data_IF_598626932152
#
_entry.id   IF_598626932152
#
_cell.length_a   1.000
_cell.length_b   1.000
_cell.length_c   1.000
_cell.angle_alpha   90.00
_cell.angle_beta   90.00
_cell.angle_gamma   90.00
#
_symmetry.space_group_name_H-M   'P 1'
#
loop_
_entity.id
_entity.type
_entity.pdbx_description
1 polymer ?
#
# COMPACT_ATOMS: atom_id res chain seq x y z
N UNK A 1 19.63 4.63 11.07
CA UNK A 1 19.54 2.77 10.22
C UNK A 1 18.68 2.57 11.60
N UNK A 2 18.83 1.84 12.61
CA UNK A 2 17.64 1.44 13.63
C UNK A 2 15.97 1.66 13.71
N UNK A 3 16.26 2.63 13.88
CA UNK A 3 14.57 3.84 13.86
C UNK A 3 14.09 3.74 12.90
N UNK A 4 14.45 3.38 11.24
CA UNK A 4 14.34 3.23 10.33
C UNK A 4 14.26 1.60 9.62
N UNK A 5 14.92 0.71 10.38
CA UNK A 5 15.17 -0.58 9.63
C UNK A 5 14.57 -1.51 11.02
N UNK A 6 13.99 -0.92 12.07
CA UNK A 6 12.97 -1.61 12.92
C UNK A 6 11.82 -0.98 13.28
N UNK A 7 10.92 -1.68 14.12
CA UNK A 7 9.65 -0.84 14.67
C UNK A 7 10.14 -0.19 16.38
N UNK A 8 11.44 0.02 16.33
CA UNK A 8 12.19 0.71 17.83
C UNK A 8 11.26 1.99 17.85
N UNK A 9 11.15 2.75 18.45
CA UNK A 9 11.32 4.11 18.57
C UNK A 9 12.47 4.68 18.81
N UNK A 10 12.33 6.05 18.77
CA UNK A 10 13.94 7.16 18.82
C UNK A 10 13.93 6.80 20.25
N UNK A 11 12.94 6.69 21.37
CA UNK A 11 13.58 6.79 22.79
C UNK A 11 14.33 5.40 22.90
N UNK A 12 13.66 3.90 22.07
CA UNK A 12 14.19 2.72 22.51
C UNK A 12 15.55 2.94 21.43
N UNK A 13 15.68 3.64 20.70
CA UNK A 13 17.19 4.02 20.18
C UNK A 13 17.82 4.52 21.16
N UNK A 14 17.57 5.91 21.56
CA UNK A 14 18.35 6.24 22.24
C UNK A 14 18.40 5.45 23.77
N UNK A 15 17.85 4.62 24.60
CA UNK A 15 18.27 3.13 25.49
C UNK A 15 18.94 2.73 24.99
N UNK A 16 18.74 1.93 23.69
CA UNK A 16 19.73 1.22 22.88
C UNK A 16 21.72 2.27 23.21
N UNK A 17 21.56 3.27 23.15
CA UNK A 17 23.21 3.86 22.98
C UNK A 17 23.66 4.12 24.22
N UNK A 18 22.39 4.64 25.14
CA UNK A 18 23.20 4.33 26.96
C UNK A 18 23.49 3.16 27.06
N UNK A 19 22.67 2.46 26.76
CA UNK A 19 23.25 1.06 27.39
C UNK A 19 24.61 0.45 26.81
N UNK A 20 24.76 1.08 25.66
CA UNK A 20 26.33 0.72 25.02
C UNK A 20 26.86 1.43 25.15
N UNK A 21 26.69 2.55 25.54
CA UNK A 21 27.65 3.31 26.54
C UNK A 21 28.04 3.13 27.69
N UNK A 22 27.54 2.58 28.40
CA UNK A 22 27.63 2.12 29.64
C UNK A 22 28.62 0.49 29.87
N UNK A 23 28.92 -0.06 28.16
CA UNK A 23 29.06 -1.19 28.38
C UNK A 23 30.69 -0.86 27.84
N UNK A 24 30.88 0.28 26.80
CA UNK A 24 32.26 0.76 26.55
C UNK A 24 32.93 1.40 26.99
N UNK A 25 32.48 1.50 28.34
CA UNK A 25 33.39 2.41 29.45
C UNK A 25 33.82 3.75 28.39
N UNK A 26 33.20 4.59 27.81
CA UNK A 26 33.31 5.50 27.28
C UNK A 26 33.65 6.23 25.59
N UNK A 27 33.83 5.06 25.23
CA UNK A 27 33.38 4.98 23.79
C UNK A 27 33.00 5.65 23.74
N UNK A 28 31.30 6.30 24.04
CA UNK A 28 30.11 7.39 23.57
C UNK A 28 30.33 8.27 24.63
N UNK A 29 30.73 9.27 24.11
CA UNK A 29 31.15 10.54 25.16
C UNK A 29 29.37 10.98 25.12
N UNK A 30 28.60 11.37 24.22
CA UNK A 30 27.50 12.17 24.31
C UNK A 30 26.15 11.23 23.57
N UNK A 31 25.04 11.22 24.35
CA UNK A 31 23.81 10.21 23.97
C UNK A 31 22.64 11.17 23.36
N UNK A 32 22.49 10.96 22.34
CA UNK A 32 21.46 11.92 21.46
C UNK A 32 20.14 12.06 22.14
N UNK A 33 19.20 13.01 21.92
CA UNK A 33 18.13 13.14 22.88
C UNK A 33 17.35 12.18 21.65
N UNK A 34 16.09 12.34 22.06
CA UNK A 34 15.34 11.65 21.22
C UNK A 34 14.58 12.42 19.82
N UNK A 35 14.62 13.47 20.13
CA UNK A 35 14.42 14.36 19.29
C UNK A 35 15.51 15.04 18.69
N UNK A 36 17.07 14.35 18.67
CA UNK A 36 17.93 14.68 17.96
C UNK A 36 17.77 13.31 16.68
N UNK A 37 17.48 12.34 17.19
CA UNK A 37 17.40 11.42 16.61
C UNK A 37 16.18 11.41 15.54
N UNK A 38 15.16 12.20 15.75
CA UNK A 38 14.26 12.07 14.77
C UNK A 38 14.35 13.07 14.04
N UNK A 39 14.97 14.49 14.17
CA UNK A 39 15.82 15.37 13.40
C UNK A 39 16.82 14.74 12.44
N UNK A 40 17.58 13.92 12.74
CA UNK A 40 18.74 13.17 11.65
C UNK A 40 17.91 12.42 10.66
N UNK A 41 16.98 11.76 11.09
CA UNK A 41 15.95 10.45 10.39
C UNK A 41 15.41 11.79 9.03
N UNK A 42 14.79 13.10 10.21
CA UNK A 42 13.46 14.18 8.93
C UNK A 42 14.38 14.58 8.08
N UNK A 43 15.55 15.34 8.20
CA UNK A 43 16.62 15.65 7.44
C UNK A 43 17.52 15.01 5.98
N UNK A 44 17.52 13.43 6.64
CA UNK A 44 17.87 12.56 5.60
C UNK A 44 17.21 12.20 4.85
N UNK A 45 15.58 12.31 5.12
CA UNK A 45 14.45 12.02 4.51
C UNK A 45 13.93 13.64 3.58
N UNK A 46 14.51 14.57 3.92
CA UNK A 46 14.20 15.98 2.95
C UNK A 46 15.14 16.08 2.08
N UNK A 47 16.62 15.14 2.43
CA UNK A 47 17.50 15.07 1.71
C UNK A 47 17.38 14.56 0.43
N UNK A 48 16.94 13.25 0.75
CA UNK A 48 16.38 11.85 -0.23
C UNK A 48 15.37 12.68 -1.31
N UNK A 49 13.96 13.39 -0.86
CA UNK A 49 13.40 13.75 -1.88
C UNK A 49 14.24 15.16 -2.79
N UNK A 50 15.10 15.89 -1.84
CA UNK A 50 15.92 16.71 -2.92
C UNK A 50 16.30 16.23 -4.09
N UNK A 51 17.38 14.87 -3.70
CA UNK A 51 18.42 14.35 -4.81
C UNK A 51 17.53 13.23 -5.60
N UNK A 52 16.12 13.33 -5.75
CA UNK A 52 15.25 12.44 -6.46
C UNK A 52 15.33 12.80 -7.66
N UNK A 53 15.64 13.89 -8.15
CA UNK A 53 15.63 14.46 -9.42
C UNK A 53 17.11 14.31 -10.49
N UNK A 54 17.93 14.32 -9.64
CA UNK A 54 18.97 13.91 -9.69
C UNK A 54 19.92 12.08 -9.72
N UNK A 55 19.03 11.54 -8.44
CA UNK A 55 18.84 9.90 -8.72
C UNK A 55 17.95 9.62 -10.19
N UNK A 56 17.13 10.51 -10.71
CA UNK A 56 16.17 9.70 -11.61
C UNK A 56 17.13 10.11 -13.18
N UNK A 57 17.92 11.36 -13.24
CA UNK A 57 18.47 11.58 -14.64
C UNK A 57 19.21 10.06 -15.13
N UNK A 58 18.47 10.32 -16.40
CA UNK A 58 19.18 9.57 -17.53
C UNK A 58 18.58 8.41 -17.24
N UNK A 59 17.87 8.09 -16.32
CA UNK A 59 16.76 6.64 -16.24
C UNK A 59 15.26 7.07 -16.55
N UNK A 60 14.37 5.60 -17.27
CA UNK A 60 13.70 5.50 -17.73
C UNK A 60 12.13 5.13 -16.23
N UNK A 61 11.80 6.23 -15.76
CA UNK A 61 10.63 6.08 -14.76
C UNK A 61 9.64 5.75 -15.30
N UNK A 62 9.32 5.17 -14.27
CA UNK A 62 7.03 5.10 -14.10
C UNK A 62 6.81 6.02 -12.79
N UNK A 63 5.67 6.39 -12.57
CA UNK A 63 5.21 7.58 -11.66
C UNK A 63 3.92 6.45 -10.96
N UNK A 64 3.92 6.23 -9.18
CA UNK A 64 2.96 5.33 -8.44
C UNK A 64 2.55 6.56 -7.65
N UNK A 65 1.03 6.62 -7.89
CA UNK A 65 0.19 7.50 -6.78
C UNK A 65 -0.78 7.18 -6.31
N UNK A 66 -1.29 7.24 -5.03
CA UNK A 66 -2.26 6.88 -4.76
C UNK A 66 -2.95 7.79 -3.48
N UNK A 67 -4.31 7.76 -3.25
CA UNK A 67 -5.21 8.98 -2.28
C UNK A 67 -4.82 7.77 -1.03
N UNK A 68 -3.56 8.12 -0.57
CA UNK A 68 -3.68 6.70 0.90
C UNK A 68 -3.37 7.69 1.79
N UNK A 69 -3.79 7.24 2.89
CA UNK A 69 -3.86 7.56 4.16
C UNK A 69 -4.42 8.86 4.82
N UNK A 70 -5.87 8.79 5.35
CA UNK A 70 -6.49 9.98 6.00
C UNK A 70 -5.82 9.54 7.23
N UNK A 71 -5.02 10.84 7.97
CA UNK A 71 -4.84 11.17 9.52
C UNK A 71 -5.35 11.99 9.96
N UNK A 72 -6.37 12.00 10.77
CA UNK A 72 -7.26 12.56 11.43
C UNK A 72 -8.57 13.32 10.02
N UNK A 73 -8.77 14.42 9.53
CA UNK A 73 -9.00 14.59 8.21
C UNK A 73 -8.45 15.12 7.06
N UNK A 74 -6.87 14.83 7.25
CA UNK A 74 -5.82 15.19 6.15
C UNK A 74 -5.81 13.89 5.49
N UNK A 75 -5.64 13.87 4.09
CA UNK A 75 -5.62 12.74 3.13
C UNK A 75 -3.84 13.17 2.78
N UNK A 76 -3.35 11.90 2.58
CA UNK A 76 -1.95 12.23 2.19
C UNK A 76 -2.16 11.47 0.30
N UNK A 77 -1.57 12.47 -0.48
CA UNK A 77 -1.14 12.14 -2.25
C UNK A 77 0.59 11.92 -2.06
N UNK A 78 1.07 10.94 -1.97
CA UNK A 78 2.87 10.54 -2.01
C UNK A 78 2.82 10.44 -3.86
N UNK A 79 3.84 11.24 -4.22
CA UNK A 79 4.47 10.82 -5.80
C UNK A 79 5.42 10.27 -5.74
N UNK A 80 5.46 8.82 -5.98
CA UNK A 80 6.54 8.07 -5.64
C UNK A 80 7.15 7.61 -7.61
N UNK A 81 8.56 7.69 -7.77
CA UNK A 81 8.62 7.19 -8.88
C UNK A 81 9.32 5.86 -8.49
N UNK A 82 9.20 5.08 -9.98
CA UNK A 82 9.41 3.49 -9.80
C UNK A 82 10.35 3.27 -11.27
N UNK A 83 11.09 2.47 -11.46
CA UNK A 83 11.67 1.90 -13.06
C UNK A 83 11.04 1.78 -13.69
N UNK A 84 10.55 2.05 -14.88
CA UNK A 84 9.88 2.09 -15.94
C UNK A 84 9.56 0.99 -16.63
N UNK A 85 11.10 0.53 -16.37
CA UNK A 85 10.58 -1.16 -16.92
C UNK A 85 10.69 -2.33 -15.70
N UNK A 86 10.18 -3.13 -16.03
CA UNK A 86 9.79 -4.45 -15.18
C UNK A 86 11.15 -5.01 -14.03
N UNK A 87 11.77 -4.89 -13.73
CA UNK A 87 13.08 -5.81 -13.01
C UNK A 87 13.09 -7.08 -13.17
N UNK A 88 11.84 -8.34 -13.57
CA UNK A 88 12.15 -9.26 -13.03
C UNK A 88 11.42 -9.82 -11.98
N UNK A 89 11.25 -8.93 -11.25
CA UNK A 89 10.67 -8.90 -9.65
C UNK A 89 9.90 -8.45 -8.97
N UNK A 90 9.08 -8.69 -7.95
CA UNK A 90 7.78 -7.12 -7.75
C UNK A 90 8.44 -5.84 -6.73
N UNK A 91 8.44 -5.21 -7.38
CA UNK A 91 8.98 -3.59 -7.08
C UNK A 91 8.97 -3.80 -5.42
N UNK A 92 10.59 -3.46 -5.22
CA UNK A 92 11.03 -3.99 -4.01
C UNK A 92 11.43 -2.01 -3.48
N UNK A 93 11.12 -1.85 -1.91
CA UNK A 93 11.38 -0.55 -1.22
C UNK A 93 12.49 0.30 -1.82
N UNK A 94 13.42 -0.52 -1.97
CA UNK A 94 14.65 -0.12 -2.74
C UNK A 94 14.89 0.48 -4.40
N UNK A 95 13.58 0.30 -4.57
CA UNK A 95 13.21 0.45 -6.13
C UNK A 95 12.46 2.00 -6.45
N UNK A 96 12.24 2.31 -5.27
CA UNK A 96 11.54 3.82 -5.26
C UNK A 96 12.16 4.67 -4.66
N UNK A 97 11.72 5.71 -5.15
CA UNK A 97 12.47 7.15 -4.93
C UNK A 97 11.23 7.98 -4.59
N UNK A 98 10.68 8.89 -3.37
CA UNK A 98 10.04 9.72 -2.82
C UNK A 98 10.18 10.73 -3.78
N UNK A 99 8.79 11.49 -4.74
CA UNK A 99 9.38 12.59 -5.60
C UNK A 99 8.70 14.05 -4.74
N UNK A 100 7.37 13.49 -4.07
CA UNK A 100 6.79 14.27 -3.00
C UNK A 100 5.52 13.42 -2.46
N UNK A 101 5.45 14.65 -1.89
CA UNK A 101 4.30 14.54 -0.41
C UNK A 101 3.62 15.69 -0.75
N UNK A 102 2.17 15.68 -0.90
CA UNK A 102 1.20 16.54 -0.98
C UNK A 102 -0.54 16.05 -0.46
N UNK A 103 -0.35 17.11 0.85
CA UNK A 103 -1.41 17.35 1.90
C UNK A 103 -2.50 18.28 1.39
N UNK A 104 -4.17 17.44 1.29
CA UNK A 104 -4.94 18.05 1.18
C UNK A 104 -6.09 17.60 2.08
N UNK A 105 -7.23 18.54 2.59
CA UNK A 105 -8.61 18.01 4.02
C UNK A 105 -9.07 17.04 2.54
N UNK A 106 -9.54 16.88 1.43
CA UNK A 106 -9.83 16.18 -0.10
C UNK A 106 -9.07 16.61 -1.10
N UNK A 107 -9.09 15.78 -2.35
CA UNK A 107 -8.73 15.56 -3.54
C UNK A 107 -9.94 15.47 -4.54
N UNK A 108 -9.33 16.69 -5.32
CA UNK A 108 -9.98 16.58 -6.37
C UNK A 108 -9.38 16.31 -7.69
N UNK A 109 -9.63 15.56 -8.81
CA UNK A 109 -9.33 15.40 -10.25
C UNK A 109 -8.43 16.90 -10.49
N UNK A 110 -8.84 17.73 -10.76
CA UNK A 110 -7.57 18.71 -10.75
C UNK A 110 -6.59 19.22 -10.16
N UNK A 111 -7.08 19.34 -8.73
CA UNK A 111 -5.75 19.52 -7.62
C UNK A 111 -4.67 18.12 -7.78
N UNK A 112 -5.14 17.15 -7.92
CA UNK A 112 -4.45 15.80 -8.22
C UNK A 112 -3.10 16.11 -9.37
N UNK A 113 -3.93 16.37 -10.39
CA UNK A 113 -3.52 16.39 -12.02
C UNK A 113 -2.12 17.90 -11.72
N UNK A 114 -3.11 18.75 -11.20
CA UNK A 114 -1.69 19.56 -10.78
C UNK A 114 -0.43 19.61 -10.21
N UNK A 115 -1.06 19.01 -8.89
CA UNK A 115 0.24 18.09 -7.89
C UNK A 115 1.34 17.21 -8.80
N UNK A 116 0.42 16.29 -9.46
CA UNK A 116 1.10 15.37 -10.58
C UNK A 116 1.97 16.11 -11.25
N UNK A 117 1.75 17.34 -12.10
CA UNK A 117 2.72 18.04 -12.91
C UNK A 117 3.40 18.53 -12.47
N UNK A 118 3.26 19.57 -11.23
CA UNK A 118 4.58 19.82 -10.29
C UNK A 118 5.80 19.35 -9.73
N UNK A 119 5.13 17.78 -9.34
CA UNK A 119 5.93 16.82 -9.20
C UNK A 119 6.71 16.48 -10.60
N UNK A 120 6.44 16.26 -11.35
CA UNK A 120 7.15 16.03 -13.03
C UNK A 120 8.33 17.17 -13.78
N UNK A 121 7.68 18.30 -13.34
CA UNK A 121 8.45 19.23 -13.45
C UNK A 121 9.62 19.59 -12.85
N UNK A 122 9.52 19.54 -11.53
CA UNK A 122 10.48 18.87 -10.16
C UNK A 122 11.87 18.12 -10.98
N UNK A 123 11.31 16.79 -11.23
CA UNK A 123 11.88 15.60 -11.86
C UNK A 123 12.65 16.36 -13.19
N UNK A 124 12.14 17.17 -13.94
CA UNK A 124 12.38 17.92 -14.96
C UNK A 124 12.50 16.35 -16.25
N UNK A 125 12.30 15.61 -16.59
CA UNK A 125 11.88 14.27 -17.22
C UNK A 125 10.46 14.15 -17.04
N UNK A 126 9.60 13.84 -18.08
CA UNK A 126 8.36 12.89 -18.27
C UNK A 126 8.38 11.47 -17.79
N UNK A 127 7.73 11.60 -17.22
CA UNK A 127 7.20 9.46 -16.67
C UNK A 127 6.95 9.31 -17.97
N UNK A 128 7.37 7.47 -18.46
CA UNK A 128 6.85 6.90 -19.59
C UNK A 128 5.23 6.13 -19.12
N UNK A 129 4.36 5.95 -17.89
CA UNK A 129 3.92 5.72 -17.67
C UNK A 129 3.40 6.50 -16.07
N UNK A 130 1.82 6.30 -15.49
CA UNK A 130 1.33 6.49 -14.45
C UNK A 130 1.21 5.14 -14.33
N UNK A 131 0.97 4.37 -12.71
CA UNK A 131 0.07 3.47 -12.18
C UNK A 131 -0.63 4.30 -10.64
N UNK A 132 -1.53 4.03 -10.91
CA UNK A 132 -2.40 3.99 -10.15
C UNK A 132 -3.74 2.81 -9.44
N UNK A 133 -4.51 3.59 -8.63
CA UNK A 133 -6.02 2.33 -8.50
C UNK A 133 -6.49 3.19 -9.24
N UNK A 134 -7.92 2.57 -9.04
CA UNK A 134 -9.06 2.92 -10.43
C UNK A 134 -10.12 3.88 -9.58
N UNK A 135 -9.60 4.37 -8.49
CA UNK A 135 -10.34 5.87 -8.30
C UNK A 135 -10.69 7.10 -9.21
N UNK A 136 -12.02 6.89 -9.71
CA UNK A 136 -12.43 7.49 -10.56
C UNK A 136 -11.76 9.22 -10.90
N UNK A 137 -11.19 9.78 -9.24
CA UNK A 137 -10.30 11.64 -9.15
C UNK A 137 -9.19 10.76 -9.63
N UNK A 138 -8.79 9.84 -9.27
CA UNK A 138 -6.91 9.79 -9.51
C UNK A 138 -7.60 9.20 -10.96
N UNK A 139 -7.81 8.73 -11.93
CA UNK A 139 -7.74 8.50 -13.42
C UNK A 139 -8.35 9.49 -14.57
N UNK A 140 -9.39 10.76 -13.51
CA UNK A 140 -9.47 12.02 -14.43
C UNK A 140 -8.59 12.55 -14.42
N UNK A 141 -7.20 12.56 -13.01
CA UNK A 141 -6.48 13.11 -12.65
C UNK A 141 -5.16 12.92 -14.06
N UNK A 142 -5.01 12.04 -14.11
CA UNK A 142 -3.70 11.28 -15.05
C UNK A 142 -4.23 11.93 -16.19
N UNK A 143 -5.51 11.19 -16.96
CA UNK A 143 -6.07 12.09 -17.90
C UNK A 143 -5.81 13.22 -18.01
N UNK A 144 -6.06 14.39 -17.63
CA UNK A 144 -5.74 15.98 -17.86
C UNK A 144 -4.32 15.73 -17.86
N UNK A 145 -3.86 15.34 -17.36
CA UNK A 145 -2.15 15.52 -17.61
C UNK A 145 -1.72 14.77 -18.97
N UNK A 146 -2.80 14.12 -19.58
CA UNK A 146 -1.74 13.15 -20.43
C UNK A 146 -1.31 12.35 -20.68
N UNK A 147 -0.72 11.22 -19.54
CA UNK A 147 -0.20 10.12 -19.14
C UNK A 147 -0.26 8.84 -19.46
N UNK A 148 0.29 8.00 -19.94
CA UNK A 148 -0.37 6.57 -20.11
C UNK A 148 -0.88 5.91 -18.80
N UNK A 149 -1.84 5.42 -18.37
CA UNK A 149 -2.34 5.33 -17.36
C UNK A 149 -2.32 3.52 -17.33
N UNK A 150 -1.58 3.10 -15.89
CA UNK A 150 -2.08 1.64 -15.94
C UNK A 150 -2.54 1.24 -14.54
N UNK A 151 -3.40 0.39 -14.88
CA UNK A 151 -4.15 0.52 -13.62
C UNK A 151 -3.46 -0.53 -12.78
N UNK A 152 -3.91 -0.46 -11.17
CA UNK A 152 -3.08 -1.01 -10.30
C UNK A 152 -4.03 -2.37 -10.40
N UNK A 153 -3.26 -3.67 -10.31
CA UNK A 153 -3.54 -4.66 -10.50
C UNK A 153 -4.31 -5.71 -9.07
N UNK A 154 -4.50 -5.41 -8.22
CA UNK A 154 -4.85 -5.86 -7.01
C UNK A 154 -6.07 -4.93 -6.70
N UNK A 155 -6.31 -3.83 -6.87
CA UNK A 155 -7.20 -2.44 -7.11
C UNK A 155 -8.19 -3.46 -8.08
N UNK A 156 -8.21 -3.17 -9.23
CA UNK A 156 -8.58 -3.62 -10.14
C UNK A 156 -9.31 -4.83 -10.58
N UNK A 157 -8.61 -5.94 -10.26
CA UNK A 157 -8.95 -7.28 -9.74
C UNK A 157 -9.75 -7.51 -8.09
N UNK A 158 -10.21 -6.50 -7.45
CA UNK A 158 -10.94 -6.41 -6.16
C UNK A 158 -12.16 -5.73 -6.80
N UNK A 159 -12.06 -4.54 -7.31
CA UNK A 159 -13.21 -4.14 -7.88
C UNK A 159 -14.16 -4.85 -8.49
N UNK A 160 -13.66 -5.68 -9.63
CA UNK A 160 -14.09 -6.84 -10.04
C UNK A 160 -15.29 -7.40 -9.33
N UNK A 161 -14.67 -7.84 -8.47
CA UNK A 161 -15.14 -8.74 -7.55
C UNK A 161 -16.33 -8.07 -6.46
N UNK A 162 -16.00 -6.44 -6.29
CA UNK A 162 -16.65 -5.81 -5.55
C UNK A 162 -17.81 -5.79 -6.43
N UNK A 163 -18.38 -5.49 -7.93
CA UNK A 163 -19.07 -5.35 -8.98
C UNK A 163 -19.80 -6.35 -8.94
N UNK A 164 -19.72 -7.44 -8.85
CA UNK A 164 -20.12 -8.57 -8.97
C UNK A 164 -21.35 -9.25 -7.90
N UNK A 165 -19.91 -9.29 -6.69
CA UNK A 165 -20.88 -9.54 -5.32
C UNK A 165 -20.93 -8.77 -4.45
N UNK A 166 -20.73 -7.58 -4.23
CA UNK A 166 -20.93 -6.48 -3.32
C UNK A 166 -22.91 -6.96 -2.66
N UNK A 167 -23.57 -6.65 -3.72
CA UNK A 167 -25.27 -6.95 -3.59
C UNK A 167 -25.38 -8.01 -3.66
N UNK A 168 -25.16 -9.25 -3.68
CA UNK A 168 -25.39 -10.49 -3.85
C UNK A 168 -25.66 -11.34 -2.35
N UNK A 169 -27.25 -11.87 -2.89
CA UNK A 169 -27.57 -12.15 -1.79
C UNK A 169 -26.88 -13.25 -0.94
N UNK A 170 -26.85 -14.02 -1.64
CA UNK A 170 -26.13 -15.31 -0.90
C UNK A 170 -24.54 -14.56 -0.78
N UNK A 171 -23.45 -14.22 -1.45
CA UNK A 171 -22.56 -13.50 -0.51
C UNK A 171 -22.81 -12.11 0.64
N UNK A 172 -23.78 -11.81 0.81
CA UNK A 172 -24.12 -11.26 1.71
C UNK A 172 -24.67 -11.79 3.42
N UNK A 173 -25.59 -12.80 2.63
CA UNK A 173 -26.06 -13.93 3.63
C UNK A 173 -24.99 -15.04 4.47
N UNK A 174 -24.08 -15.15 3.36
CA UNK A 174 -23.00 -16.02 4.17
C UNK A 174 -21.95 -15.73 4.79
N UNK A 175 -21.85 -14.12 4.44
CA UNK A 175 -20.96 -13.06 5.62
C UNK A 175 -21.65 -12.95 6.91
N UNK A 176 -23.22 -12.90 6.56
CA UNK A 176 -24.09 -12.60 8.12
C UNK A 176 -23.69 -13.49 8.67
N UNK A 177 -23.75 -15.32 8.66
CA UNK A 177 -23.38 -16.42 8.72
C UNK A 177 -22.66 -16.42 9.30
N UNK A 178 -20.90 -15.64 9.07
CA UNK A 178 -19.98 -15.83 9.60
C UNK A 178 -19.77 -15.09 10.77
N UNK A 179 -20.10 -14.05 10.45
CA UNK A 179 -20.07 -12.81 11.57
C UNK A 179 -20.89 -13.80 12.87
N UNK A 180 -22.12 -13.97 12.58
CA UNK A 180 -23.25 -14.86 13.50
C UNK A 180 -22.08 -15.62 14.98
N UNK A 181 -21.56 -16.44 13.35
CA UNK A 181 -20.83 -17.59 14.15
C UNK A 181 -19.50 -16.93 15.09
N UNK A 182 -18.62 -15.90 14.36
CA UNK A 182 -17.84 -15.61 15.33
C UNK A 182 -18.43 -14.96 16.71
N UNK A 183 -19.36 -14.13 16.19
CA UNK A 183 -19.65 -13.85 17.95
C UNK A 183 -20.47 -14.58 18.71
N UNK A 184 -20.61 -15.58 18.67
CA UNK A 184 -21.43 -16.55 19.01
C UNK A 184 -20.62 -17.80 20.01
N UNK A 185 -19.27 -18.04 19.18
CA UNK A 185 -18.62 -18.59 19.75
C UNK A 185 -17.09 -17.95 20.14
N UNK A 186 -16.83 -16.95 20.04
CA UNK A 186 -15.57 -16.33 20.30
C UNK A 186 -15.00 -16.61 21.52
N UNK A 187 -15.79 -16.84 22.83
CA UNK A 187 -15.55 -17.36 23.55
C UNK A 187 -15.85 -18.83 24.69
N UNK A 188 -16.18 -19.63 23.55
CA UNK A 188 -16.07 -20.62 23.66
C UNK A 188 -14.65 -21.91 23.10
N UNK A 189 -14.75 -23.11 23.47
CA UNK A 189 -13.66 -23.47 23.44
C UNK A 189 -13.22 -23.55 21.99
N UNK A 190 -13.79 -23.94 20.98
CA UNK A 190 -13.71 -23.88 19.51
C UNK A 190 -13.32 -22.54 19.06
N UNK A 191 -12.97 -21.53 19.84
CA UNK A 191 -12.67 -19.95 19.51
C UNK A 191 -11.70 -19.84 18.39
N UNK A 192 -10.45 -20.38 18.69
CA UNK A 192 -9.12 -21.09 17.60
C UNK A 192 -9.68 -20.90 16.16
N UNK A 193 -10.79 -22.34 16.03
CA UNK A 193 -11.42 -22.04 14.64
C UNK A 193 -12.05 -20.72 14.09
N UNK A 194 -12.21 -20.13 14.60
CA UNK A 194 -13.40 -19.03 13.82
C UNK A 194 -12.54 -18.40 12.64
N UNK A 195 -13.35 -17.99 11.62
CA UNK A 195 -12.92 -17.02 11.06
C UNK A 195 -11.90 -15.84 10.70
N UNK A 196 -11.11 -15.81 9.86
CA UNK A 196 -10.27 -14.44 9.72
C UNK A 196 -11.22 -12.81 10.29
N UNK A 197 -10.76 -12.10 10.66
CA UNK A 197 -11.57 -11.02 11.12
C UNK A 197 -12.19 -10.22 9.67
N UNK A 198 -13.05 -9.93 9.35
CA UNK A 198 -13.40 -9.37 8.24
C UNK A 198 -13.31 -8.17 8.16
N UNK A 199 -12.41 -7.11 7.07
CA UNK A 199 -12.29 -5.67 7.35
C UNK A 199 -13.11 -5.05 6.39
N UNK A 200 -13.64 -4.57 7.07
CA UNK A 200 -14.84 -3.42 6.61
C UNK A 200 -14.59 -2.52 5.10
N UNK A 201 -12.99 -1.85 5.35
CA UNK A 201 -12.05 -1.36 3.99
C UNK A 201 -11.35 -2.42 3.11
N UNK A 202 -11.55 -2.06 1.74
CA UNK A 202 -10.97 -3.16 1.25
C UNK A 202 -11.51 -4.41 1.16
N UNK A 203 -12.58 -4.81 1.66
CA UNK A 203 -13.18 -6.12 1.54
C UNK A 203 -12.75 -7.40 0.89
N UNK A 204 -13.33 -7.01 -0.55
CA UNK A 204 -12.45 -7.77 -1.57
C UNK A 204 -11.31 -8.00 -1.98
N UNK A 205 -10.10 -6.87 -1.81
CA UNK A 205 -9.01 -7.30 -1.67
C UNK A 205 -8.16 -8.26 -0.64
N UNK A 206 -8.98 -8.50 0.58
CA UNK A 206 -8.91 -9.50 1.41
C UNK A 206 -9.40 -10.55 2.02
N UNK A 207 -10.47 -10.99 0.48
CA UNK A 207 -11.77 -11.92 0.61
C UNK A 207 -11.07 -13.25 1.21
N UNK A 208 -10.11 -13.37 0.32
CA UNK A 208 -9.35 -14.92 0.11
C UNK A 208 -8.78 -15.55 1.33
N UNK A 209 -8.43 -14.80 2.92
CA UNK A 209 -8.43 -15.49 3.62
C UNK A 209 -9.49 -16.35 4.40
N UNK A 210 -10.45 -15.51 4.38
CA UNK A 210 -11.83 -16.32 4.51
C UNK A 210 -12.61 -17.38 3.90
N UNK A 211 -12.40 -17.14 2.63
CA UNK A 211 -12.60 -18.03 1.87
C UNK A 211 -12.12 -19.31 1.85
N UNK A 212 -10.47 -19.06 1.75
CA UNK A 212 -9.35 -20.11 2.06
C UNK A 212 -9.73 -20.80 3.80
N UNK A 213 -10.30 -20.33 4.76
CA UNK A 213 -10.70 -20.73 5.91
C UNK A 213 -11.72 -21.82 5.99
N UNK A 214 -13.02 -21.06 5.18
CA UNK A 214 -14.29 -21.67 4.86
C UNK A 214 -14.62 -22.67 3.86
N UNK A 215 -13.33 -23.16 2.88
CA UNK A 215 -12.74 -24.72 2.25
C UNK A 215 -12.19 -25.53 2.78
N UNK A 216 -10.96 -25.00 3.95
CA UNK A 216 -10.67 -25.55 4.98
C UNK A 216 -11.36 -26.25 6.08
N UNK A 217 -12.33 -25.51 6.22
CA UNK A 217 -13.24 -25.95 7.61
C UNK A 217 -13.89 -27.11 7.05
N UNK A 218 -14.96 -26.72 5.75
CA UNK A 218 -15.54 -28.00 5.16
C UNK A 218 -15.15 -29.08 4.73
N UNK A 219 -13.32 -28.93 4.19
CA UNK A 219 -12.54 -30.23 4.24
C UNK A 219 -12.52 -31.23 5.57
N UNK A 220 -12.49 -30.60 6.48
CA UNK A 220 -12.21 -31.19 8.21
C UNK A 220 -13.46 -31.03 8.55
N UNK A 221 -14.59 -31.11 8.28
CA UNK A 221 -15.60 -30.72 9.13
C UNK A 221 -16.22 -32.42 9.39
N UNK A 222 -16.12 -33.08 8.97
CA UNK A 222 -16.28 -34.40 9.55
C UNK A 222 -15.28 -35.08 10.87
N UNK A 223 -14.37 -34.33 10.93
CA UNK A 223 -13.45 -34.47 11.90
C UNK A 223 -13.43 -33.65 13.03
N UNK A 224 -14.53 -32.71 13.18
CA UNK A 224 -14.76 -31.52 13.82
C UNK A 224 -15.59 -32.47 15.06
N UNK A 225 -15.17 -32.00 16.38
CA UNK A 225 -16.17 -32.48 17.29
C UNK A 225 -17.40 -32.04 17.27
N UNK A 226 -18.41 -32.69 18.28
CA UNK A 226 -19.74 -31.81 17.91
C UNK A 226 -19.92 -30.76 18.05
N UNK A 227 -19.40 -30.10 19.03
CA UNK A 227 -19.85 -28.35 18.96
C UNK A 227 -19.11 -27.38 17.57
N UNK A 228 -18.31 -28.60 17.34
CA UNK A 228 -17.64 -27.95 15.63
C UNK A 228 -18.71 -28.02 15.04
N UNK A 229 -19.33 -28.95 14.62
CA UNK A 229 -19.91 -29.25 13.38
C UNK A 229 -21.42 -28.93 13.94
N UNK A 230 -21.54 -28.43 14.84
CA UNK A 230 -22.84 -27.76 15.28
C UNK A 230 -22.25 -26.17 14.89
N UNK A 231 -21.51 -25.45 15.06
CA UNK A 231 -21.17 -24.24 15.64
C UNK A 231 -20.94 -23.68 13.40
N UNK A 232 -20.58 -24.63 12.90
CA UNK A 232 -19.78 -24.48 11.19
C UNK A 232 -20.92 -25.02 10.44
N UNK A 233 -22.05 -25.95 10.53
CA UNK A 233 -23.06 -26.23 10.00
C UNK A 233 -23.69 -25.52 8.88
N UNK A 234 -23.75 -24.20 9.05
CA UNK A 234 -24.09 -23.84 8.29
C UNK A 234 -23.12 -23.76 6.62
N UNK A 235 -21.92 -23.55 6.53
CA UNK A 235 -20.98 -23.78 6.10
C UNK A 235 -21.17 -24.88 4.63
N UNK A 236 -21.99 -26.08 5.11
CA UNK A 236 -22.31 -26.86 3.94
C UNK A 236 -23.58 -26.79 3.49
N UNK A 237 -24.60 -25.72 3.75
CA UNK A 237 -25.55 -24.78 3.09
C UNK A 237 -24.48 -23.99 2.15
N UNK A 238 -23.44 -23.32 2.07
CA UNK A 238 -23.06 -22.66 1.21
C UNK A 238 -21.53 -23.40 0.59
N UNK A 239 -21.18 -24.57 0.49
CA UNK A 239 -20.31 -25.07 -0.25
C UNK A 239 -20.05 -25.37 -1.82
N UNK A 240 -21.48 -24.98 -2.38
CA UNK A 240 -21.04 -24.40 -3.70
C UNK A 240 -20.53 -23.31 -3.63
N UNK A 241 -20.91 -22.16 -3.14
CA UNK A 241 -20.69 -21.30 -3.29
C UNK A 241 -19.37 -20.67 -2.62
N UNK A 242 -18.62 -21.41 -1.74
CA UNK A 242 -17.33 -21.58 -1.21
C UNK A 242 -16.52 -21.98 -2.54
N UNK A 243 -16.74 -23.06 -3.12
CA UNK A 243 -15.92 -23.41 -4.19
C UNK A 243 -15.97 -22.39 -5.29
N UNK A 244 -17.37 -22.13 -5.67
CA UNK A 244 -17.11 -20.76 -6.73
C UNK A 244 -16.55 -19.55 -6.10
N UNK A 245 -16.41 -19.20 -5.41
CA UNK A 245 -15.33 -18.03 -4.61
C UNK A 245 -13.78 -18.68 -4.37
N UNK A 246 -13.79 -20.04 -4.10
CA UNK A 246 -12.55 -20.53 -4.21
C UNK A 246 -11.92 -20.45 -5.19
N UNK A 247 -12.27 -20.83 -6.53
CA UNK A 247 -12.05 -20.79 -7.86
C UNK A 247 -11.52 -19.27 -8.63
N UNK A 248 -12.18 -18.60 -8.26
CA UNK A 248 -12.20 -17.15 -8.70
C UNK A 248 -11.71 -16.66 -7.82
N UNK A 249 -11.26 -16.79 -6.83
CA UNK A 249 -9.81 -16.20 -5.92
C UNK A 249 -8.89 -17.32 -6.01
N UNK A 250 -8.39 -18.18 -6.68
CA UNK A 250 -7.70 -18.44 -7.04
C UNK A 250 -7.27 -18.22 -8.44
N UNK A 251 -7.75 -17.59 -9.22
CA UNK A 251 -7.76 -17.02 -10.55
C UNK A 251 -7.13 -16.13 -10.07
N UNK A 252 -7.81 -14.77 -9.37
CA UNK A 252 -7.25 -13.57 -9.05
C UNK A 252 -5.77 -13.90 -8.29
N UNK A 253 -5.53 -14.61 -7.72
CA UNK A 253 -4.24 -14.62 -7.11
C UNK A 253 -3.01 -14.84 -8.29
N UNK A 254 -3.60 -16.41 -9.10
CA UNK A 254 -2.88 -16.44 -10.09
C UNK A 254 -2.06 -15.19 -11.13
N UNK A 255 -3.27 -14.53 -11.29
CA UNK A 255 -2.85 -13.24 -12.27
C UNK A 255 -2.15 -12.06 -11.34
N UNK A 256 -2.51 -11.60 -10.27
CA UNK A 256 -2.21 -11.20 -9.31
C UNK A 256 -0.38 -11.73 -9.10
N UNK A 257 0.14 -12.86 -9.20
CA UNK A 257 1.19 -13.59 -9.01
C UNK A 257 1.65 -13.14 -10.07
N UNK A 258 1.40 -13.73 -11.60
CA UNK A 258 1.77 -13.44 -12.85
C UNK A 258 2.48 -11.62 -13.19
N UNK A 259 1.42 -11.19 -12.82
CA UNK A 259 1.93 -9.65 -13.17
C UNK A 259 2.73 -9.10 -12.12
N UNK A 260 2.88 -9.64 -11.13
CA UNK A 260 3.86 -8.54 -10.24
C UNK A 260 5.16 -9.39 -10.09
N UNK A 261 5.33 -10.64 -10.42
CA UNK A 261 6.31 -11.21 -10.86
C UNK A 261 6.78 -11.25 -12.23
N UNK A 262 6.53 -11.44 -12.94
CA UNK A 262 6.79 -11.17 -14.75
C UNK A 262 6.22 -9.68 -15.36
N UNK A 263 6.05 -8.70 -14.76
CA UNK A 263 5.60 -7.66 -15.11
C UNK A 263 4.03 -7.75 -15.94
N UNK A 264 3.96 -6.65 -16.17
CA UNK A 264 2.46 -6.59 -17.33
C UNK A 264 3.23 -6.27 -18.97
N UNK A 265 2.87 -7.15 -19.60
CA UNK A 265 3.62 -7.06 -20.89
C UNK A 265 2.47 -8.21 -22.17
N UNK A 266 2.64 -7.81 -23.25
CA UNK A 266 1.76 -8.93 -24.39
C UNK A 266 1.84 -10.07 -23.96
N UNK A 267 2.95 -10.89 -23.53
CA UNK A 267 3.33 -12.30 -23.20
C UNK A 267 2.18 -12.51 -21.87
N UNK A 268 2.54 -11.70 -20.94
CA UNK A 268 2.04 -11.93 -19.51
C UNK A 268 0.40 -11.52 -19.48
N UNK A 269 0.57 -10.69 -20.39
CA UNK A 269 -1.09 -10.94 -20.83
C UNK A 269 -1.87 -12.15 -21.56
N UNK A 270 -1.58 -12.40 -22.43
CA UNK A 270 -1.63 -14.03 -22.77
C UNK A 270 -1.51 -14.95 -22.29
N UNK A 271 -1.07 -15.19 -21.24
CA UNK A 271 -0.58 -16.46 -20.15
C UNK A 271 -2.18 -16.10 -19.44
N UNK A 272 -2.16 -15.27 -18.94
CA UNK A 272 -3.51 -14.93 -17.93
C UNK A 272 -4.94 -15.13 -18.70
N UNK A 273 -4.93 -14.44 -19.65
CA UNK A 273 -6.05 -14.68 -20.46
C UNK A 273 -6.44 -16.09 -20.97
N UNK A 274 -5.24 -16.95 -21.14
CA UNK A 274 -5.69 -18.38 -21.14
C UNK A 274 -5.97 -18.93 -20.11
N UNK A 275 -5.73 -18.59 -18.69
CA UNK A 275 -6.03 -19.21 -17.48
C UNK A 275 -7.61 -18.76 -16.96
N UNK A 276 -7.88 -17.76 -17.35
CA UNK A 276 -9.26 -17.03 -17.10
C UNK A 276 -10.17 -17.33 -17.95
N UNK A 277 -9.91 -17.91 -19.34
CA UNK A 277 -10.99 -18.40 -20.24
C UNK A 277 -10.47 -20.27 -19.66
N UNK A 278 -9.90 -20.70 -19.02
CA UNK A 278 -9.80 -22.38 -18.75
C UNK A 278 -10.51 -22.18 -17.12
N UNK A 279 -11.15 -21.29 -16.35
CA UNK A 279 -11.01 -21.42 -15.23
C UNK A 279 -12.52 -20.74 -14.89
N UNK A 280 -12.26 -19.33 -14.79
CA UNK A 280 -13.32 -18.46 -14.63
C UNK A 280 -14.43 -18.13 -15.44
N UNK A 281 -13.84 -18.61 -16.51
CA UNK A 281 -15.28 -18.52 -17.96
C UNK A 281 -15.81 -19.60 -17.84
N UNK A 282 -15.35 -20.55 -17.35
CA UNK A 282 -15.81 -22.30 -17.59
C UNK A 282 -17.29 -22.25 -16.21
N UNK A 283 -16.87 -21.38 -15.58
CA UNK A 283 -17.99 -21.24 -14.03
C UNK A 283 -19.03 -20.76 -14.46
N UNK A 284 -19.63 -20.31 -13.33
CA UNK A 284 -21.55 -20.00 -12.92
C UNK A 284 -21.20 -18.81 -13.82
N UNK A 285 -22.65 -18.28 -14.03
CA UNK A 285 -23.02 -17.01 -14.46
C UNK A 285 -22.39 -15.39 -13.52
N UNK A 286 -21.76 -15.96 -12.17
CA UNK A 286 -21.07 -14.81 -11.20
C UNK A 286 -19.95 -15.08 -11.80
N UNK A 287 -19.16 -15.87 -11.95
CA UNK A 287 -17.59 -16.21 -12.50
C UNK A 287 -17.65 -15.73 -13.64
N UNK A 288 -18.21 -15.71 -14.77
CA UNK A 288 -18.24 -15.43 -16.10
C UNK A 288 -18.27 -13.81 -15.97
N UNK A 289 -19.29 -13.07 -15.53
CA UNK A 289 -18.79 -11.76 -15.21
C UNK A 289 -17.72 -11.18 -14.97
N UNK A 290 -17.21 -11.72 -13.34
CA UNK A 290 -15.61 -11.31 -13.32
C UNK A 290 -15.08 -11.68 -14.36
N UNK A 291 -14.80 -12.96 -15.02
CA UNK A 291 -13.91 -13.37 -16.01
C UNK A 291 -14.15 -12.36 -17.15
N UNK A 292 -15.18 -12.16 -17.76
CA UNK A 292 -15.49 -11.44 -18.57
C UNK A 292 -15.06 -9.37 -18.53
N UNK A 293 -15.11 -8.67 -17.38
CA UNK A 293 -14.29 -7.92 -17.10
C UNK A 293 -13.36 -7.95 -17.13
N UNK A 294 -12.09 -8.70 -16.34
CA UNK A 294 -11.21 -9.48 -16.21
C UNK A 294 -10.73 -9.50 -18.39
N UNK A 295 -11.09 -10.24 -18.82
CA UNK A 295 -10.77 -10.24 -20.23
C UNK A 295 -10.80 -8.71 -21.26
N UNK A 296 -12.10 -7.79 -20.54
CA UNK A 296 -11.75 -6.55 -21.27
C UNK A 296 -10.47 -5.83 -20.59
N UNK A 297 -10.41 -5.96 -19.09
CA UNK A 297 -9.38 -4.62 -18.57
C UNK A 297 -7.67 -5.59 -19.61
N UNK A 298 -7.78 -6.70 -19.41
CA UNK A 298 -6.42 -6.97 -20.10
C UNK A 298 -6.33 -6.87 -22.06
N UNK A 299 -7.61 -6.89 -22.80
CA UNK A 299 -7.76 -6.00 -23.92
C UNK A 299 -7.15 -4.53 -23.55
N UNK A 300 -7.71 -4.13 -22.68
CA UNK A 300 -7.84 -2.33 -22.57
C UNK A 300 -5.90 -2.02 -22.45
N UNK A 301 -5.26 -2.69 -21.65
CA UNK A 301 -4.14 -2.94 -20.88
C UNK A 301 -3.12 -3.40 -22.15
N UNK A 302 -3.12 -4.62 -22.98
CA UNK A 302 -2.42 -4.60 -24.15
C UNK A 302 -2.07 -3.96 -25.03
N UNK A 303 -3.63 -2.95 -25.24
CA UNK A 303 -3.52 -1.60 -26.32
C UNK A 303 -2.75 -0.43 -26.13
N UNK A 304 -1.78 -0.61 -24.91
CA UNK A 304 -1.36 0.39 -24.17
C UNK A 304 -0.32 0.42 -24.44
N UNK A 305 0.63 -1.31 -24.57
CA UNK A 305 1.80 -1.81 -24.61
C UNK A 305 2.19 -1.67 -26.17
N UNK A 306 3.69 -1.21 -25.95
CA UNK A 306 4.84 -1.47 -27.23
C UNK A 306 4.91 -2.70 -27.59
N UNK A 307 5.34 -3.82 -28.61
CA UNK A 307 6.01 -4.17 -28.15
C UNK A 307 7.87 -5.05 -28.09
N UNK A 308 7.54 -5.98 -27.09
CA UNK A 308 8.43 -6.39 -26.19
C UNK A 308 8.78 -5.11 -25.23
N UNK A 309 8.03 -4.39 -24.40
CA UNK A 309 7.30 -3.66 -23.31
C UNK A 309 6.84 -5.09 -22.24
N UNK A 310 7.63 -4.41 -21.14
CA UNK A 310 7.38 -5.12 -20.14
C UNK A 310 7.12 -4.18 -18.64
N UNK A 311 6.44 -3.88 -18.09
CA UNK A 311 6.10 -2.46 -17.19
C UNK A 311 5.48 -3.06 -16.05
N UNK A 312 6.37 -2.40 -14.84
CA UNK A 312 5.00 -2.68 -13.51
C UNK A 312 3.84 -1.94 -13.73
N UNK A 313 2.91 -2.91 -12.86
CA UNK A 313 1.49 -2.58 -13.07
C UNK A 313 0.91 -2.71 -11.28
N UNK A 314 1.57 -2.53 -10.40
CA UNK A 314 1.40 -2.94 -8.98
C UNK A 314 1.71 -1.61 -8.02
N UNK A 315 0.77 -1.13 -7.06
CA UNK A 315 0.44 -0.28 -6.14
C UNK A 315 1.35 -0.64 -4.92
N UNK A 316 1.11 -1.50 -4.69
CA UNK A 316 1.50 -2.32 -3.64
C UNK A 316 2.59 -1.94 -2.41
N UNK A 317 3.42 -1.24 -2.85
CA UNK A 317 4.69 -1.04 -1.93
C UNK A 317 4.64 -0.20 -1.96
N UNK A 318 3.70 0.67 -2.07
CA UNK A 318 2.97 2.16 -1.48
C UNK A 318 2.17 1.51 0.24
N UNK A 319 1.25 0.60 0.19
CA UNK A 319 0.90 0.03 0.90
C UNK A 319 1.89 -0.23 1.93
N UNK A 320 2.80 -1.24 1.81
CA UNK A 320 4.08 -1.64 2.05
C UNK A 320 4.80 -0.78 3.34
N UNK A 321 5.02 0.62 2.28
CA UNK A 321 5.78 1.50 2.88
C UNK A 321 4.87 2.55 4.14
N UNK A 322 4.06 2.64 3.69
CA UNK A 322 2.76 3.33 4.20
C UNK A 322 2.82 2.24 5.87
N UNK A 323 2.12 1.06 5.89
CA UNK A 323 2.45 -0.07 6.82
C UNK A 323 3.11 0.12 7.85
N UNK A 324 4.17 0.22 7.27
CA UNK A 324 5.21 0.83 8.60
C UNK A 324 5.66 2.12 9.18
N UNK A 325 5.07 2.82 8.15
CA UNK A 325 4.87 4.14 8.55
C UNK A 325 4.16 4.54 9.61
N UNK A 326 2.89 3.72 9.60
CA UNK A 326 1.79 3.92 10.43
C UNK A 326 1.75 3.52 11.55
N UNK A 327 2.51 2.23 12.04
CA UNK A 327 3.23 1.79 13.33
C UNK A 327 4.09 3.09 14.06
N UNK A 328 4.84 4.61 13.31
CA UNK A 328 5.19 5.45 13.88
C UNK A 328 4.56 6.24 14.18
N UNK A 329 3.34 6.46 14.12
CA UNK A 329 2.51 7.91 13.65
C UNK A 329 2.35 8.05 15.44
N UNK A 330 1.75 9.35 15.67
CA UNK A 330 1.33 9.42 16.95
C UNK A 330 -0.03 8.87 16.79
N UNK A 331 -0.55 8.12 18.17
CA UNK A 331 -2.03 8.00 18.03
C UNK A 331 -3.09 8.98 18.17
N UNK A 332 -2.82 10.13 18.14
CA UNK A 332 -4.11 11.56 18.06
C UNK A 332 -3.85 11.71 16.94
N UNK A 333 -5.00 11.69 16.81
CA UNK A 333 -5.92 11.66 14.67
C UNK A 333 -5.95 13.48 14.60
N UNK A 334 -5.64 14.08 15.45
CA UNK A 334 -5.96 15.91 15.95
C UNK A 334 -4.49 16.19 15.39
N UNK A 335 -3.27 15.37 15.49
CA UNK A 335 -2.13 16.10 14.68
C UNK A 335 -1.61 16.09 13.50
N UNK A 336 -2.61 14.99 12.49
CA UNK A 336 -2.65 15.60 11.18
C UNK A 336 -1.41 14.50 10.15
N UNK A 337 -1.08 15.36 9.54
CA UNK A 337 0.34 14.71 8.33
C UNK A 337 1.29 15.61 8.74
N UNK A 338 2.15 15.02 9.82
CA UNK A 338 3.49 15.60 10.11
C UNK A 338 4.71 15.51 9.36
N UNK A 339 6.18 16.23 9.68
CA UNK A 339 6.75 16.19 9.28
C UNK A 339 7.40 14.96 9.50
N UNK A 340 6.76 14.24 10.19
CA UNK A 340 7.36 12.67 10.52
C UNK A 340 7.16 11.40 9.20
N UNK A 341 6.37 12.49 8.11
CA UNK A 341 6.12 11.66 7.02
C UNK A 341 7.81 11.47 6.03
N UNK A 342 8.61 12.62 6.72
CA UNK A 342 9.81 13.03 6.14
C UNK A 342 10.63 11.40 6.49
N UNK A 343 10.19 10.77 7.66
CA UNK A 343 11.24 9.26 7.63
C UNK A 343 10.65 8.30 6.62
N UNK A 344 9.54 8.53 5.71
CA UNK A 344 8.93 7.44 4.87
C UNK A 344 10.27 7.10 3.69
N UNK A 345 10.65 8.26 2.83
CA UNK A 345 12.05 8.31 1.88
C UNK A 345 13.06 7.37 2.76
N UNK A 346 13.56 7.38 4.07
CA UNK A 346 14.73 6.86 4.70
C UNK A 346 14.20 5.18 4.89
N UNK A 347 12.93 5.31 5.31
CA UNK A 347 12.50 3.91 5.65
C UNK A 347 12.75 3.05 4.03
N UNK A 348 12.19 3.77 3.08
CA UNK A 348 12.51 2.97 1.94
C UNK A 348 13.66 2.75 1.50
N UNK A 349 14.65 3.69 1.79
CA UNK A 349 15.99 3.19 1.65
C UNK A 349 16.68 2.46 2.31
N UNK A 350 16.73 2.52 3.50
CA UNK A 350 17.07 1.12 4.12
C UNK A 350 16.36 -0.27 4.50
N UNK A 351 14.98 -0.66 4.31
CA UNK A 351 13.94 -1.80 4.03
C UNK A 351 14.50 -2.55 2.43
N UNK A 352 15.28 -3.74 3.12
CA UNK A 352 15.73 -3.88 2.09
C UNK A 352 16.81 -4.94 2.32
N UNK A 353 17.38 -6.33 1.36
CA UNK A 353 18.56 -6.74 1.57
C UNK A 353 19.74 -5.77 1.54
N UNK A 354 19.43 -4.63 0.54
CA UNK A 354 20.37 -3.98 -0.38
C UNK A 354 20.52 -2.57 0.51
N UNK A 355 21.02 -2.27 1.66
CA UNK A 355 21.35 -1.27 2.63
C UNK A 355 22.55 -1.03 1.74
N UNK A 356 22.16 0.29 0.59
CA UNK A 356 23.44 0.83 0.21
C UNK A 356 24.82 0.79 1.06
N UNK A 357 25.91 0.04 1.22
CA UNK A 357 26.91 0.72 1.51
C UNK A 357 27.88 1.73 1.90
N UNK A 358 27.01 2.69 0.65
CA UNK A 358 27.78 4.22 0.39
C UNK A 358 26.11 4.88 0.90
N UNK A 359 25.26 4.84 1.73
CA UNK A 359 24.29 5.69 2.48
C UNK A 359 25.16 6.36 2.83
N UNK A 360 25.48 7.90 2.93
CA UNK A 360 26.27 8.50 3.35
C UNK A 360 25.85 9.57 4.65
N UNK A 361 25.25 8.94 5.60
CA UNK A 361 24.25 9.73 6.76
C UNK A 361 25.00 10.99 7.20
N UNK A 362 26.58 11.18 7.35
CA UNK A 362 26.85 12.39 7.95
C UNK A 362 27.29 13.47 6.82
N UNK A 363 27.38 13.00 5.62
CA UNK A 363 27.04 14.18 4.25
C UNK A 363 25.65 14.75 4.26
N UNK A 364 24.95 13.15 4.54
CA UNK A 364 23.38 13.89 4.57
C UNK A 364 22.62 14.95 5.11
N UNK A 365 23.49 14.72 6.66
CA UNK A 365 22.98 15.80 7.39
C UNK A 365 23.74 17.13 7.73
N UNK A 366 24.71 17.29 7.11
CA UNK A 366 25.33 18.52 6.23
C UNK A 366 24.37 19.00 5.68
N UNK A 367 24.00 18.53 4.50
CA UNK A 367 23.12 19.14 3.07
C UNK A 367 22.13 20.02 3.97
N UNK A 368 21.05 19.37 5.31
CA UNK A 368 19.91 19.74 5.17
C UNK A 368 19.69 20.46 6.43
N UNK A 369 19.59 21.55 6.58
CA UNK A 369 19.32 22.15 7.97
C UNK A 369 17.94 21.92 8.88
N UNK A 370 17.65 22.50 9.85
CA UNK A 370 16.33 22.51 11.01
C UNK A 370 15.98 22.98 10.57
N UNK A 371 16.10 24.40 9.54
CA UNK A 371 14.76 25.70 9.09
C UNK A 371 14.68 25.08 7.65
N UNK A 372 15.31 24.14 6.63
CA UNK A 372 14.63 23.43 5.72
C UNK A 372 13.22 22.99 5.58
N UNK A 373 13.36 21.92 6.87
CA UNK A 373 12.42 21.25 7.38
C UNK A 373 11.33 22.06 8.04
N UNK A 374 11.41 23.29 8.80
CA UNK A 374 10.48 23.99 8.74
C UNK A 374 9.80 25.02 7.77
N UNK A 375 10.59 24.99 6.75
CA UNK A 375 10.44 25.81 5.74
C UNK A 375 9.32 24.94 4.47
N UNK A 376 9.89 23.22 4.60
CA UNK A 376 8.95 22.42 3.90
C UNK A 376 7.76 22.15 4.71
N UNK A 377 8.07 22.08 5.71
CA UNK A 377 6.66 21.40 6.39
C UNK A 377 5.84 22.46 6.28
N UNK A 378 5.98 23.84 6.02
CA UNK A 378 4.79 25.31 6.54
C UNK A 378 4.43 25.20 4.82
N UNK A 379 5.34 24.82 3.97
CA UNK A 379 5.01 24.66 2.04
C UNK A 379 4.19 23.79 1.67
N UNK A 380 4.31 22.12 2.80
CA UNK A 380 3.84 20.92 2.28
C UNK A 380 2.93 20.33 2.97
N UNK A 381 2.58 20.64 4.30
CA UNK A 381 1.45 20.23 5.28
C UNK A 381 0.83 21.24 5.42
N UNK A 382 -1.02 20.76 6.56
CA UNK A 382 -1.57 21.29 6.83
C UNK A 382 -1.47 22.11 8.16
N UNK A 383 -1.35 22.96 8.48
CA UNK A 383 -1.10 23.49 10.21
C UNK A 383 -2.19 22.30 10.89
N UNK A 384 -1.41 22.15 12.21
CA UNK A 384 -1.87 21.18 12.66
C UNK A 384 -2.76 21.85 13.59
N UNK A 385 -3.98 20.78 14.13
CA UNK A 385 -5.22 21.16 14.30
C UNK A 385 -5.43 21.49 15.82
N UNK A 386 -4.06 20.57 16.32
CA UNK A 386 -3.73 20.68 18.19
C UNK A 386 -2.89 22.48 18.27
N UNK A 387 -2.52 22.72 17.44
CA UNK A 387 -1.80 24.18 17.50
C UNK A 387 -2.65 25.14 16.83
N UNK A 388 -3.76 25.21 15.71
CA UNK A 388 -4.62 26.20 15.46
C UNK A 388 -5.67 26.05 17.18
N UNK A 389 -5.88 25.14 17.64
CA UNK A 389 -7.01 24.89 18.80
C UNK A 389 -6.15 25.85 20.36
N UNK A 390 -5.03 25.37 20.00
CA UNK A 390 -4.12 25.64 20.90
C UNK A 390 -4.46 27.64 20.97
N UNK A 391 -4.16 27.83 19.76
CA UNK A 391 -3.98 29.20 19.59
C UNK A 391 -5.26 30.29 19.77
N UNK A 392 -6.71 29.45 19.23
CA UNK A 392 -7.66 29.88 19.31
C UNK A 392 -8.14 29.61 20.86
N UNK A 393 -7.99 29.38 21.59
CA UNK A 393 -8.03 29.44 22.93
C UNK A 393 -7.30 30.35 23.65
N UNK A 394 -5.95 30.57 22.81
CA UNK A 394 -5.14 31.83 23.68
C UNK A 394 -5.78 33.14 23.39
N UNK A 395 -6.54 33.36 22.29
CA UNK A 395 -6.85 34.56 21.94
C UNK A 395 -8.73 34.67 22.11
N UNK A 396 -9.06 34.31 22.76
CA UNK A 396 -10.67 34.24 23.37
C UNK A 396 -10.43 34.11 24.61
#
# INVERSE_FOLDING_TARGET
>A
MLRCETNASSRDVVAAIEGLAKLTYGLVDEVPSYNTIDNWVRKCGLDEIRHTPEALEGLDYAIVIDECMMIGSEKLLPVLAVPAKHQGHPLQPSDVKVVGFNVKSAWTAIAASEVLDENIEVVGKKPSYIISDNDSKMRKAVGLSNYIWHRDISHTLAMFMERVYKEDTEYLEFNRKMATCKKQYCMKEIAYLQSPCQRTKARFMNLSESIDWADSMLRVFHKLGQQGQEAFSFLRTYASFVGEMKDTVSCIRFMETQMKHNGLSKKSIDVCRKHVCATVMCGNGRMRQVGQQILDYLAEERSLLKDNETVNNSSDIIESAFGIFKYKQSPNKLNGVTALVLHLPVILAFTGKSVSKNYNVKERLCRTKIMDINLWRDENLMENLVAKRIKTLKTA
#
